data_IF_756949566830
#
_entry.id   IF_756949566830
#
_cell.length_a   1.000
_cell.length_b   1.000
_cell.length_c   1.000
_cell.angle_alpha   90.00
_cell.angle_beta   90.00
_cell.angle_gamma   90.00
#
_symmetry.space_group_name_H-M   'P 1'
#
loop_
_entity.id
_entity.type
_entity.pdbx_description
1 polymer ?
#
# COMPACT_ATOMS: atom_id res chain seq x y z
N UNK A 1 -21.48 35.62 -33.03
CA UNK A 1 -20.87 35.04 -31.62
C UNK A 1 -21.33 33.92 -31.74
N UNK A 2 -19.59 33.34 -31.74
CA UNK A 2 -19.30 32.01 -32.38
C UNK A 2 -19.30 31.02 -31.01
N UNK A 3 -20.49 30.06 -31.04
CA UNK A 3 -20.56 28.91 -30.38
C UNK A 3 -19.84 27.63 -30.28
N UNK A 4 -18.26 27.96 -29.99
CA UNK A 4 -17.38 26.63 -29.50
C UNK A 4 -17.80 25.88 -28.43
N UNK A 5 -19.36 25.57 -28.20
CA UNK A 5 -19.55 24.71 -26.98
C UNK A 5 -19.80 23.87 -27.63
N UNK A 6 -18.70 22.64 -27.77
CA UNK A 6 -18.51 20.95 -28.06
C UNK A 6 -19.12 20.89 -26.54
N UNK A 7 -20.43 20.68 -26.43
CA UNK A 7 -20.84 19.64 -25.19
C UNK A 7 -20.23 18.33 -25.90
N UNK A 8 -19.75 17.96 -24.43
CA UNK A 8 -19.51 16.44 -24.29
C UNK A 8 -20.81 15.71 -24.15
N UNK A 9 -21.08 14.90 -25.16
CA UNK A 9 -22.37 13.77 -24.91
C UNK A 9 -21.93 12.78 -24.84
N UNK A 10 -22.67 11.88 -23.75
CA UNK A 10 -22.57 10.43 -23.74
C UNK A 10 -23.18 9.63 -24.66
N UNK A 11 -22.57 9.28 -25.64
CA UNK A 11 -22.74 8.33 -26.91
C UNK A 11 -23.91 7.22 -26.90
N UNK A 12 -24.22 6.68 -25.28
CA UNK A 12 -25.26 5.58 -25.16
C UNK A 12 -26.73 6.45 -24.91
N UNK A 13 -27.02 7.70 -24.79
CA UNK A 13 -28.21 8.21 -24.50
C UNK A 13 -28.39 9.85 -24.88
N UNK A 14 -27.19 10.07 -25.81
CA UNK A 14 -27.04 11.66 -26.11
C UNK A 14 -27.21 12.58 -25.04
N UNK A 15 -27.19 12.14 -24.01
CA UNK A 15 -27.22 13.28 -23.12
C UNK A 15 -25.88 14.13 -22.50
N UNK A 16 -26.17 15.38 -22.47
CA UNK A 16 -25.25 16.49 -22.52
C UNK A 16 -24.92 16.27 -20.74
N UNK A 17 -23.11 16.20 -21.00
CA UNK A 17 -22.16 15.82 -19.49
C UNK A 17 -21.91 17.04 -18.82
N UNK A 18 -23.06 17.02 -17.63
CA UNK A 18 -23.28 18.46 -16.98
C UNK A 18 -22.26 18.18 -15.74
N UNK A 19 -21.15 18.87 -15.81
CA UNK A 19 -20.07 18.38 -14.73
C UNK A 19 -21.14 18.68 -13.24
N UNK A 20 -20.80 17.33 -12.25
CA UNK A 20 -21.37 17.15 -11.97
C UNK A 20 -21.64 18.15 -10.50
N UNK A 21 -22.81 19.19 -10.23
CA UNK A 21 -22.85 19.42 -8.99
C UNK A 21 -22.22 19.12 -7.74
N UNK A 22 -21.24 19.56 -6.82
CA UNK A 22 -20.79 19.26 -5.95
C UNK A 22 -21.88 18.91 -4.69
N UNK A 23 -22.79 18.78 -5.10
CA UNK A 23 -24.51 19.16 -4.07
C UNK A 23 -24.72 17.64 -3.36
N UNK A 24 -24.35 16.06 -4.29
CA UNK A 24 -24.65 15.01 -3.88
C UNK A 24 -23.07 14.17 -3.39
N UNK A 25 -23.39 13.92 -2.27
CA UNK A 25 -21.99 12.69 -1.51
C UNK A 25 -20.77 12.73 -2.05
N UNK A 26 -20.22 13.79 -0.86
CA UNK A 26 -18.63 13.01 -0.53
C UNK A 26 -18.04 14.22 0.09
N UNK A 27 -17.45 14.54 1.02
CA UNK A 27 -16.16 15.07 1.45
C UNK A 27 -15.26 14.85 0.11
N UNK A 28 -14.61 16.27 -0.22
CA UNK A 28 -13.90 15.89 -1.04
C UNK A 28 -12.76 14.95 -1.43
N UNK A 29 -12.98 13.60 -2.12
CA UNK A 29 -12.29 12.54 -1.59
C UNK A 29 -10.72 12.75 -1.65
N UNK A 30 -10.47 13.94 -2.10
CA UNK A 30 -9.01 14.85 -1.59
C UNK A 30 -8.93 14.91 -0.20
N UNK A 31 -9.74 15.74 0.37
CA UNK A 31 -9.40 16.43 2.07
C UNK A 31 -8.55 15.23 3.10
N UNK A 32 -9.30 14.12 2.81
CA UNK A 32 -9.14 12.48 3.70
C UNK A 32 -7.66 12.48 3.36
N UNK A 33 -7.46 12.46 2.05
CA UNK A 33 -5.92 12.30 1.81
C UNK A 33 -4.92 13.40 2.14
N UNK A 34 -5.13 14.52 2.04
CA UNK A 34 -4.97 15.64 2.59
C UNK A 34 -4.49 15.89 3.77
N UNK A 35 -5.29 15.05 4.99
CA UNK A 35 -5.28 14.68 6.31
C UNK A 35 -4.58 13.58 6.69
N UNK A 36 -4.77 12.35 5.97
CA UNK A 36 -3.62 11.20 6.65
C UNK A 36 -2.28 11.34 5.60
N UNK A 37 -1.71 12.37 4.88
CA UNK A 37 -0.25 12.68 4.67
C UNK A 37 0.29 12.92 5.69
N UNK A 38 -0.17 14.05 6.02
CA UNK A 38 1.25 14.96 6.90
C UNK A 38 0.85 13.94 8.07
N UNK A 39 -0.17 13.39 8.65
CA UNK A 39 -0.11 12.19 9.74
C UNK A 39 0.88 11.05 9.29
N UNK A 40 0.99 10.10 8.45
CA UNK A 40 1.95 9.25 8.20
C UNK A 40 3.20 10.13 8.13
N UNK A 41 3.70 11.36 7.40
CA UNK A 41 4.59 12.01 7.89
C UNK A 41 4.99 11.95 8.89
N UNK A 42 4.30 12.59 10.11
CA UNK A 42 4.67 12.86 11.42
C UNK A 42 5.04 11.72 12.13
N UNK A 43 4.32 10.06 11.59
CA UNK A 43 4.76 9.02 12.04
C UNK A 43 5.84 8.24 11.78
N UNK A 44 6.58 8.86 10.21
CA UNK A 44 7.57 8.42 9.72
C UNK A 44 9.09 9.39 10.32
N UNK A 45 9.05 10.59 10.73
CA UNK A 45 9.86 11.69 11.31
C UNK A 45 10.58 10.86 11.98
N UNK A 46 10.32 10.09 13.52
CA UNK A 46 10.84 9.14 14.59
C UNK A 46 11.96 8.26 13.85
N UNK A 47 11.80 7.54 12.76
CA UNK A 47 12.45 6.46 12.28
C UNK A 47 13.21 6.72 11.52
N UNK A 48 13.07 7.85 10.66
CA UNK A 48 13.38 8.53 9.73
C UNK A 48 15.28 9.07 10.48
N UNK A 49 14.87 10.41 11.67
CA UNK A 49 15.83 10.78 11.95
C UNK A 49 16.76 9.53 12.97
N UNK A 50 16.05 8.66 12.85
CA UNK A 50 17.37 7.32 13.79
C UNK A 50 17.58 6.84 12.94
N UNK A 51 17.22 6.62 11.52
CA UNK A 51 18.13 6.16 9.76
C UNK A 51 19.04 7.40 9.80
N UNK A 52 18.99 8.76 9.63
CA UNK A 52 19.81 10.20 9.80
C UNK A 52 20.88 9.61 10.87
N UNK A 53 20.79 9.14 11.74
CA UNK A 53 22.00 9.13 12.80
C UNK A 53 22.85 7.98 12.73
N UNK A 54 22.52 6.33 11.65
CA UNK A 54 22.82 5.54 11.67
C UNK A 54 23.46 5.67 9.87
N UNK A 55 22.68 6.57 9.22
CA UNK A 55 23.67 6.38 7.87
C UNK A 55 24.70 6.70 7.16
N UNK A 56 25.35 7.50 8.14
CA UNK A 56 26.90 7.88 8.18
C UNK A 56 27.69 7.54 9.16
N UNK A 57 27.03 6.64 9.76
CA UNK A 57 28.13 5.72 10.60
C UNK A 57 29.12 5.09 9.38
N UNK A 58 30.64 4.40 10.27
CA UNK A 58 31.20 3.75 9.39
C UNK A 58 30.52 2.51 9.50
N UNK A 59 30.95 1.61 8.04
CA UNK A 59 30.37 0.27 8.14
C UNK A 59 31.38 -0.44 9.50
N UNK A 60 30.56 -1.27 10.16
CA UNK A 60 30.72 -2.20 10.90
C UNK A 60 31.25 -3.25 10.49
N UNK A 61 32.73 -3.61 11.43
CA UNK A 61 33.30 -4.41 11.27
C UNK A 61 32.24 -6.05 10.91
N UNK A 62 31.82 -6.31 10.07
CA UNK A 62 30.95 -7.52 9.96
C UNK A 62 31.98 -8.71 9.86
N UNK A 63 32.14 -9.98 10.91
CA UNK A 63 32.60 -10.71 10.92
C UNK A 63 32.50 -11.51 10.22
N UNK A 64 33.56 -13.02 9.77
CA UNK A 64 33.12 -13.76 8.69
C UNK A 64 31.82 -14.63 8.71
N UNK A 65 31.64 -15.27 7.87
CA UNK A 65 30.50 -16.43 8.07
C UNK A 65 30.76 -17.65 9.04
N UNK A 66 31.61 -17.48 9.63
CA UNK A 66 31.78 -18.82 10.28
C UNK A 66 32.12 -17.61 11.73
N UNK A 67 32.16 -16.84 11.93
CA UNK A 67 31.18 -15.95 13.41
C UNK A 67 29.86 -15.78 13.15
N UNK A 68 29.07 -15.79 12.26
CA UNK A 68 28.16 -15.51 12.25
C UNK A 68 27.45 -17.08 12.93
N UNK A 69 27.91 -18.00 12.66
CA UNK A 69 27.80 -19.23 12.54
C UNK A 69 27.76 -19.67 13.81
N UNK A 70 29.34 -19.36 14.31
CA UNK A 70 29.70 -19.56 16.09
C UNK A 70 28.54 -19.07 16.66
N UNK A 71 28.21 -17.72 16.28
CA UNK A 71 27.14 -16.88 17.27
C UNK A 71 25.84 -17.43 16.98
N UNK A 72 25.56 -17.99 16.10
CA UNK A 72 24.14 -19.08 15.85
C UNK A 72 23.73 -19.34 17.57
N UNK A 73 22.69 -18.69 17.31
CA UNK A 73 21.61 -18.95 18.47
C UNK A 73 21.20 -20.15 18.49
N UNK A 74 21.09 -21.05 20.06
CA UNK A 74 21.57 -21.80 20.22
C UNK A 74 19.88 -22.91 19.13
N UNK A 75 20.51 -23.67 18.61
CA UNK A 75 19.90 -24.67 17.61
C UNK A 75 18.31 -25.57 18.44
N UNK A 76 17.59 -24.28 18.50
CA UNK A 76 16.04 -24.67 19.13
C UNK A 76 15.46 -25.97 18.55
N UNK A 77 15.49 -27.38 18.79
CA UNK A 77 15.13 -27.99 18.29
C UNK A 77 13.99 -28.64 18.77
N UNK A 78 12.76 -27.53 17.39
CA UNK A 78 11.67 -27.75 17.75
C UNK A 78 10.73 -29.37 17.27
N UNK A 79 10.91 -29.95 18.13
CA UNK A 79 10.01 -31.22 17.90
C UNK A 79 8.58 -31.20 17.79
N UNK A 80 8.56 -30.94 16.40
CA UNK A 80 7.09 -30.59 15.85
C UNK A 80 6.61 -32.08 15.93
N UNK A 81 5.84 -32.31 16.84
CA UNK A 81 4.98 -33.41 16.37
C UNK A 81 3.51 -33.01 15.43
N UNK A 82 3.92 -32.91 14.31
CA UNK A 82 2.41 -32.72 13.31
C UNK A 82 1.58 -34.06 13.12
N UNK A 83 0.92 -34.18 13.21
CA UNK A 83 -0.15 -34.64 13.51
C UNK A 83 -1.38 -34.00 12.48
N UNK A 84 -0.58 -34.29 11.04
CA UNK A 84 -1.53 -33.70 9.62
C UNK A 84 -2.56 -34.34 9.35
N UNK A 85 -3.88 -33.71 9.90
CA UNK A 85 -5.32 -34.43 9.31
C UNK A 85 -5.35 -33.53 7.79
N UNK A 86 -5.14 -34.04 7.55
CA UNK A 86 -4.96 -33.32 5.53
C UNK A 86 -6.95 -33.12 5.75
N UNK A 87 -6.66 -31.58 5.87
CA UNK A 87 -7.69 -30.46 5.37
C UNK A 87 -7.60 -29.82 3.81
N UNK A 88 -7.86 -30.38 2.72
CA UNK A 88 -6.98 -29.68 1.63
C UNK A 88 -8.40 -28.94 1.35
N UNK A 89 -8.17 -27.56 1.41
CA UNK A 89 -9.30 -26.62 0.96
C UNK A 89 -8.01 -25.24 0.98
N UNK A 90 -7.28 -25.52 0.30
CA UNK A 90 -7.35 -23.98 -1.02
C UNK A 90 -7.83 -22.64 -0.24
N UNK A 91 -6.63 -22.30 0.21
CA UNK A 91 -6.49 -20.34 0.55
C UNK A 91 -4.99 -20.16 -0.41
N UNK A 92 -5.41 -20.25 -1.28
CA UNK A 92 -4.40 -19.61 -2.38
C UNK A 92 -5.05 -18.23 -2.65
N UNK A 93 -4.25 -17.68 -1.94
CA UNK A 93 -4.48 -16.44 -1.47
C UNK A 93 -3.83 -15.50 -2.80
N UNK A 94 -4.10 -15.08 -3.88
CA UNK A 94 -3.71 -14.23 -4.78
C UNK A 94 -3.29 -12.87 -4.44
N UNK A 95 -2.23 -12.66 -4.75
CA UNK A 95 -1.50 -11.34 -3.80
C UNK A 95 -1.83 -9.92 -4.99
N UNK A 96 -2.27 -10.68 -6.19
CA UNK A 96 -2.44 -9.35 -7.09
C UNK A 96 -3.56 -8.74 -7.88
N UNK A 97 -4.56 -8.87 -7.02
CA UNK A 97 -5.55 -8.22 -7.29
C UNK A 97 -5.89 -6.86 -6.23
N UNK A 98 -5.37 -6.40 -5.51
CA UNK A 98 -5.25 -5.30 -4.87
C UNK A 98 -4.81 -4.24 -5.13
N UNK A 99 -4.01 -3.59 -6.48
CA UNK A 99 -3.97 -2.48 -7.12
C UNK A 99 -4.46 -2.42 -8.11
N UNK A 100 -5.58 -2.60 -8.61
CA UNK A 100 -6.47 -2.39 -10.14
C UNK A 100 -7.39 -1.31 -9.45
N UNK A 101 -7.39 -0.14 -10.40
CA UNK A 101 -8.35 1.27 -10.13
C UNK A 101 -9.44 0.36 -10.86
N UNK A 102 -10.96 -0.69 -10.08
CA UNK A 102 -11.69 -1.50 -10.08
C UNK A 102 -12.69 -0.72 -9.50
N UNK A 103 -12.92 0.39 -9.61
CA UNK A 103 -14.40 1.23 -9.06
C UNK A 103 -15.30 1.95 -10.09
N UNK A 104 -15.25 2.25 -11.44
CA UNK A 104 -16.12 2.41 -12.29
C UNK A 104 -16.98 1.68 -12.72
N UNK A 105 -18.36 1.44 -11.94
CA UNK A 105 -19.48 1.00 -12.10
C UNK A 105 -20.38 2.30 -11.58
N UNK A 106 -21.05 2.99 -12.54
CA UNK A 106 -21.75 4.25 -12.70
C UNK A 106 -21.04 5.55 -12.20
#
# INVERSE_FOLDING_TARGET
MEDDGSCFHRESCNGELVVASDSHARRPRGQELKDRLPRMEVQMKPVTEQLDRVKDLAFPELGSLQDWEASGRPNRQIRVKSKRDEDPAEDNVDWEEGWGPNDLEC
#
